data_IF_078845607054
#
_entry.id   IF_078845607054
#
_cell.length_a   1.000
_cell.length_b   1.000
_cell.length_c   1.000
_cell.angle_alpha   90.00
_cell.angle_beta   90.00
_cell.angle_gamma   90.00
#
_symmetry.space_group_name_H-M   'P 1'
#
loop_
_entity.id
_entity.type
_entity.pdbx_description
1 polymer ?
#
# COMPACT_ATOMS: atom_id res chain seq x y z
N UNK A 1 12.94 -11.65 -11.77
CA UNK A 1 12.35 -10.75 -10.96
C UNK A 1 13.00 -9.33 -10.56
N UNK A 2 12.80 -8.39 -11.24
CA UNK A 2 13.53 -7.02 -11.54
C UNK A 2 13.97 -6.52 -10.08
N UNK A 3 14.32 -5.51 -10.14
CA UNK A 3 14.69 -4.68 -9.16
C UNK A 3 13.31 -4.00 -8.05
N UNK A 4 12.28 -3.95 -8.72
CA UNK A 4 11.15 -3.47 -7.83
C UNK A 4 10.31 -4.43 -7.49
N UNK A 5 10.41 -5.67 -8.43
CA UNK A 5 9.41 -7.12 -7.62
C UNK A 5 10.72 -7.07 -6.38
N UNK A 6 11.61 -7.65 -6.89
CA UNK A 6 12.47 -8.07 -5.12
C UNK A 6 12.28 -6.94 -3.81
N UNK A 7 12.07 -6.12 -4.50
CA UNK A 7 12.51 -4.92 -2.92
C UNK A 7 10.94 -4.21 -2.40
N UNK A 8 9.60 -4.98 -3.26
CA UNK A 8 8.33 -5.53 -2.96
C UNK A 8 8.23 -6.58 -2.00
N UNK A 9 9.01 -7.90 -2.59
CA UNK A 9 8.84 -9.55 -2.22
C UNK A 9 9.61 -9.07 -0.42
N UNK A 10 10.25 -8.45 -0.07
CA UNK A 10 11.40 -8.50 0.44
C UNK A 10 10.42 -7.43 1.90
N UNK A 11 10.04 -6.24 1.24
CA UNK A 11 9.33 -5.28 2.36
C UNK A 11 7.98 -6.59 2.78
N UNK A 12 7.27 -7.05 1.67
CA UNK A 12 6.29 -7.66 1.94
C UNK A 12 6.33 -9.05 2.99
N UNK A 13 7.70 -9.93 2.69
CA UNK A 13 8.44 -10.83 3.96
C UNK A 13 8.15 -10.26 5.35
N UNK A 14 9.11 -8.74 5.30
CA UNK A 14 9.08 -7.96 6.30
C UNK A 14 7.92 -7.80 7.04
N UNK A 15 7.01 -7.11 6.52
CA UNK A 15 5.64 -6.93 7.15
C UNK A 15 4.78 -8.27 7.84
N UNK A 16 5.26 -9.38 7.15
CA UNK A 16 4.47 -10.46 7.54
C UNK A 16 4.69 -10.76 8.46
N UNK A 17 6.06 -11.16 8.96
CA UNK A 17 7.21 -11.06 10.74
C UNK A 17 6.92 -10.23 11.08
N UNK A 18 6.47 -8.74 10.63
CA UNK A 18 6.19 -7.99 11.82
C UNK A 18 4.38 -8.54 11.87
N UNK A 19 3.42 -8.65 11.42
CA UNK A 19 2.34 -8.81 11.13
C UNK A 19 2.21 -10.36 12.63
N UNK A 20 3.02 -11.19 12.11
CA UNK A 20 3.17 -12.41 13.57
C UNK A 20 3.17 -12.11 14.76
N UNK A 21 4.33 -11.08 14.90
CA UNK A 21 4.75 -10.58 15.92
C UNK A 21 3.40 -9.72 16.89
N UNK A 22 2.37 -8.65 15.74
CA UNK A 22 1.44 -7.93 16.23
C UNK A 22 0.34 -9.31 16.71
N UNK A 23 -0.14 -10.06 15.75
CA UNK A 23 -0.88 -11.32 16.83
C UNK A 23 -0.58 -11.80 17.92
N UNK A 24 0.87 -12.48 17.99
CA UNK A 24 1.16 -12.83 19.24
C UNK A 24 0.86 -11.51 20.91
N UNK A 25 1.10 -10.42 20.31
CA UNK A 25 1.08 -9.25 21.16
C UNK A 25 -0.56 -9.29 21.36
N UNK A 26 -1.28 -9.59 20.29
CA UNK A 26 -2.65 -9.52 20.09
C UNK A 26 -3.04 -10.71 21.24
N UNK A 27 -2.93 -11.78 21.09
CA UNK A 27 -2.88 -13.16 22.37
C UNK A 27 -2.66 -13.32 23.44
N UNK A 28 -1.05 -12.58 23.60
CA UNK A 28 -0.78 -11.95 24.86
C UNK A 28 -1.76 -11.28 25.49
N UNK A 29 -2.58 -10.27 25.08
CA UNK A 29 -3.22 -9.00 25.90
C UNK A 29 -2.38 -7.93 26.05
N UNK A 30 -1.20 -7.27 25.31
CA UNK A 30 -0.26 -6.38 25.43
C UNK A 30 -1.16 -5.59 25.53
N UNK A 31 -0.15 -4.09 25.80
CA UNK A 31 -0.88 -2.74 26.08
C UNK A 31 -1.10 -2.67 24.56
N UNK A 32 -2.68 -2.06 24.56
CA UNK A 32 -3.26 -1.79 23.17
C UNK A 32 -2.42 -0.49 22.66
N UNK A 33 -1.96 0.75 22.71
CA UNK A 33 -1.12 1.49 22.10
C UNK A 33 0.24 0.88 21.54
N UNK A 34 0.68 0.50 22.31
CA UNK A 34 1.86 -0.35 21.78
C UNK A 34 1.72 -1.82 20.49
N UNK A 35 0.34 -2.22 20.89
CA UNK A 35 -0.16 -3.01 19.63
C UNK A 35 -1.00 -2.11 17.95
N UNK A 36 -1.00 -0.67 18.48
CA UNK A 36 -1.33 -0.14 17.58
C UNK A 36 -0.14 0.39 16.97
N UNK A 37 0.74 1.17 17.88
CA UNK A 37 2.17 1.30 16.70
C UNK A 37 3.03 0.37 15.85
N UNK A 38 2.96 -0.87 16.20
CA UNK A 38 3.33 -2.25 15.29
C UNK A 38 2.25 -2.35 14.26
N UNK A 39 0.73 -2.14 14.66
CA UNK A 39 -0.29 -1.93 13.26
C UNK A 39 0.27 -1.33 12.30
N UNK A 40 0.58 0.17 13.05
CA UNK A 40 0.78 1.46 12.10
C UNK A 40 2.45 1.10 11.01
N UNK A 41 3.06 -0.11 11.81
CA UNK A 41 4.78 -0.05 11.38
C UNK A 41 3.99 -0.82 10.14
N UNK A 42 3.54 -2.10 9.92
CA UNK A 42 3.02 -2.97 9.33
C UNK A 42 2.54 -2.44 8.50
N UNK A 43 1.54 -1.42 8.76
CA UNK A 43 0.90 -0.04 7.10
C UNK A 43 2.00 0.55 6.64
N UNK A 44 2.64 0.98 6.91
CA UNK A 44 4.54 1.66 6.47
C UNK A 44 4.57 0.67 5.53
N UNK A 45 4.86 -0.19 5.79
CA UNK A 45 5.53 -1.58 4.78
C UNK A 45 4.73 -1.98 3.87
N UNK A 46 3.74 -2.26 3.81
CA UNK A 46 2.81 -2.53 2.78
C UNK A 46 2.55 -1.09 1.58
N UNK A 47 2.34 0.06 2.57
CA UNK A 47 1.99 1.40 1.35
C UNK A 47 3.51 1.33 0.70
N UNK A 48 4.58 1.36 1.12
CA UNK A 48 6.13 1.04 0.34
C UNK A 48 6.33 0.20 -0.16
N UNK A 49 5.59 -0.86 -0.10
CA UNK A 49 5.53 -1.88 -1.16
C UNK A 49 4.84 -1.61 -1.99
N UNK A 50 3.52 -1.28 -2.10
CA UNK A 50 2.31 -0.39 -3.18
C UNK A 50 3.07 1.00 -3.88
N UNK A 51 3.81 1.32 -3.76
CA UNK A 51 4.39 2.30 -3.96
C UNK A 51 5.58 2.10 -5.02
N UNK A 52 5.87 1.34 -4.55
CA UNK A 52 7.12 0.65 -5.49
C UNK A 52 6.30 -0.01 -6.22
N UNK A 53 5.48 -1.00 -6.64
CA UNK A 53 4.95 -1.45 -7.42
C UNK A 53 4.03 -0.87 -8.20
N UNK A 54 3.75 0.14 -8.22
CA UNK A 54 3.07 1.70 -9.04
C UNK A 54 4.09 2.19 -9.64
N UNK A 55 5.63 2.38 -9.12
CA UNK A 55 6.49 2.97 -10.05
C UNK A 55 6.37 2.22 -10.78
N UNK A 56 6.94 0.70 -10.54
CA UNK A 56 6.89 -0.18 -11.50
C UNK A 56 6.11 -0.55 -12.78
N UNK A 57 4.74 -0.09 -12.90
CA UNK A 57 4.10 -0.47 -13.30
C UNK A 57 3.92 0.75 -14.55
N UNK A 58 4.19 1.93 -13.80
CA UNK A 58 4.60 3.23 -14.98
C UNK A 58 5.60 2.98 -15.45
N UNK A 59 7.28 2.81 -14.82
CA UNK A 59 8.18 2.17 -15.89
C UNK A 59 8.27 1.39 -16.93
N UNK A 60 7.02 0.51 -16.82
CA UNK A 60 6.68 -0.93 -18.04
C UNK A 60 5.85 -1.03 -18.56
N UNK A 61 4.34 -1.16 -17.69
CA UNK A 61 3.26 -1.47 -18.26
C UNK A 61 2.73 -0.29 -19.11
N UNK A 62 3.01 1.00 -18.40
CA UNK A 62 2.36 2.61 -18.85
C UNK A 62 3.43 3.00 -20.36
N UNK A 63 4.43 2.90 -19.78
CA UNK A 63 5.68 3.19 -20.95
C UNK A 63 5.25 2.61 -21.95
N UNK A 64 5.12 0.87 -21.91
CA UNK A 64 5.10 0.42 -23.36
C UNK A 64 3.76 0.45 -24.13
N UNK A 65 2.66 0.36 -23.92
CA UNK A 65 1.37 0.85 -23.76
C UNK A 65 1.21 2.34 -24.66
N UNK A 66 1.57 3.06 -24.29
CA UNK A 66 1.88 4.53 -24.92
C UNK A 66 2.95 4.08 -25.97
N UNK A 67 4.10 3.53 -26.14
CA UNK A 67 4.88 3.44 -27.45
C UNK A 67 4.12 2.90 -28.38
N UNK A 68 2.81 1.51 -28.15
CA UNK A 68 2.02 0.63 -28.96
C UNK A 68 0.94 1.65 -29.12
N UNK A 69 0.86 3.10 -28.84
CA UNK A 69 -0.74 3.66 -29.00
C UNK A 69 -1.90 3.16 -28.35
N UNK A 70 -1.75 2.56 -27.44
CA UNK A 70 -2.59 1.92 -26.27
C UNK A 70 -2.75 2.83 -25.07
N UNK A 71 -2.64 4.50 -25.16
CA UNK A 71 -2.17 5.38 -24.10
C UNK A 71 -3.56 5.23 -23.28
N UNK A 72 -4.81 5.42 -23.89
CA UNK A 72 -6.32 5.94 -23.55
C UNK A 72 -6.56 4.70 -22.21
N UNK A 73 -6.69 3.46 -23.38
CA UNK A 73 -6.45 1.80 -22.24
C UNK A 73 -5.86 2.11 -21.07
N UNK A 74 -4.80 2.32 -20.87
CA UNK A 74 -3.34 2.14 -19.80
C UNK A 74 -3.89 2.50 -19.05
N UNK A 75 -4.04 4.31 -19.46
CA UNK A 75 -4.61 5.00 -18.26
C UNK A 75 -5.81 4.91 -17.31
N UNK A 76 -6.62 4.34 -18.25
CA UNK A 76 -8.48 4.34 -17.35
C UNK A 76 -7.91 2.75 -16.81
N UNK A 77 -7.06 2.18 -17.46
CA UNK A 77 -6.87 0.74 -16.31
C UNK A 77 -6.17 1.06 -15.11
N UNK A 78 -5.09 2.66 -15.13
CA UNK A 78 -4.67 2.76 -14.07
C UNK A 78 -5.32 3.36 -12.97
N UNK A 79 -6.37 4.64 -13.78
CA UNK A 79 -7.23 5.06 -12.88
C UNK A 79 -8.19 4.08 -12.21
N UNK A 80 -8.39 2.85 -12.75
CA UNK A 80 -9.19 2.03 -11.82
C UNK A 80 -8.57 1.54 -10.49
N UNK A 81 -7.35 1.27 -10.84
CA UNK A 81 -6.19 0.52 -9.57
C UNK A 81 -5.59 1.87 -8.47
N UNK A 82 -6.02 2.70 -9.02
CA UNK A 82 -5.28 4.14 -7.82
C UNK A 82 -6.85 4.25 -6.60
N UNK A 83 -7.84 3.70 -7.28
CA UNK A 83 -8.70 3.77 -6.60
C UNK A 83 -8.50 3.08 -5.30
N UNK A 84 -8.08 2.23 -5.51
CA UNK A 84 -7.62 1.11 -4.07
C UNK A 84 -6.07 1.62 -2.89
N UNK A 85 -5.66 2.55 -3.65
CA UNK A 85 -4.71 3.45 -3.04
C UNK A 85 -5.17 4.70 -2.29
N UNK A 86 -4.68 4.66 -0.81
CA UNK A 86 -5.57 5.39 0.04
C UNK A 86 -4.55 6.63 -0.03
N UNK A 87 -3.82 6.38 -0.39
CA UNK A 87 -2.47 7.86 -0.41
C UNK A 87 -2.66 8.47 -1.87
N UNK A 88 -3.35 8.14 -2.05
CA UNK A 88 -3.13 8.47 -4.23
C UNK A 88 -4.97 9.66 -4.03
N UNK A 89 -5.90 8.63 -3.91
CA UNK A 89 -7.45 9.06 -3.90
C UNK A 89 -8.04 8.76 -2.43
N UNK A 90 -7.29 9.66 -1.39
CA UNK A 90 -8.33 9.74 -0.21
C UNK A 90 -9.38 10.86 0.23
N UNK A 91 -10.39 9.75 -0.56
CA UNK A 91 -11.72 10.47 0.01
C UNK A 91 -11.62 10.99 1.37
N UNK A 92 -12.13 12.47 1.96
CA UNK A 92 -11.34 13.14 3.30
C UNK A 92 -13.04 12.41 4.42
N UNK A 93 -12.38 11.62 5.23
CA UNK A 93 -13.07 10.79 5.85
C UNK A 93 -12.39 9.92 7.02
N UNK A 94 -11.97 10.21 8.12
CA UNK A 94 -12.64 10.21 9.48
C UNK A 94 -12.62 11.44 10.53
N UNK A 95 -11.98 12.41 10.33
CA UNK A 95 -12.36 13.90 10.80
C UNK A 95 -13.43 14.96 10.81
N UNK A 96 -14.37 14.40 10.06
CA UNK A 96 -15.56 15.67 10.22
C UNK A 96 -16.82 14.96 10.87
N UNK A 97 -16.72 13.93 11.73
CA UNK A 97 -18.03 13.65 12.42
C UNK A 97 -17.72 13.21 13.55
N UNK A 98 -16.43 13.55 14.14
CA UNK A 98 -16.47 13.76 15.77
C UNK A 98 -15.93 15.69 16.32
N UNK A 99 -17.10 16.08 15.57
CA UNK A 99 -17.00 17.40 15.86
C UNK A 99 -19.03 17.98 15.60
N UNK A 100 -20.06 17.34 15.97
CA UNK A 100 -20.88 17.95 16.37
C UNK A 100 -22.04 17.41 17.85
N UNK A 101 -21.05 17.73 18.67
CA UNK A 101 -22.10 17.66 20.30
C UNK A 101 -20.71 18.24 21.09
#
# INVERSE_FOLDING_TARGET
MDVHQRSVANRLKTARGQLNGVLAMVENEAYCPDVMKQLAAVQGLVDGASRIMLRRHLETCVAKAMQEGRTAEIVDELMETLKFDQHVFRPATITETIGSE
#
